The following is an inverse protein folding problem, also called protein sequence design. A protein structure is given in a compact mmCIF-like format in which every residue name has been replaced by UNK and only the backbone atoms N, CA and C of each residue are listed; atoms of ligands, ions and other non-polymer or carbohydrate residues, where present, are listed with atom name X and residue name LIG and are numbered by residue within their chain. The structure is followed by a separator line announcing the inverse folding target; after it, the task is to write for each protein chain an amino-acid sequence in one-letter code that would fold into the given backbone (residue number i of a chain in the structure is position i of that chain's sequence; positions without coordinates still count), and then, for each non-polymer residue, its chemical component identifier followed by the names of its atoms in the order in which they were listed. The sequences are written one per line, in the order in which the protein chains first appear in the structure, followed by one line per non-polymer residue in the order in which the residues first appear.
data_IF_610289495127
#
_entry.id   IF_610289495127
#
_cell.length_a   1.000
_cell.length_b   1.000
_cell.length_c   1.000
_cell.angle_alpha   90.00
_cell.angle_beta   90.00
_cell.angle_gamma   90.00
#
_symmetry.space_group_name_H-M   'P 1'
#
loop_
_entity.id
_entity.type
_entity.pdbx_description
1 polymer ?
#
# COMPACT_ATOMS: atom_id res chain seq x y z
N UNK A 1 9.06 11.81 15.63
CA UNK A 1 8.81 11.46 15.48
C UNK A 1 8.06 12.04 13.75
N UNK A 2 8.65 11.47 12.36
CA UNK A 2 8.21 12.28 11.48
C UNK A 2 6.53 12.11 11.45
N UNK A 3 6.39 13.33 11.12
CA UNK A 3 4.85 14.02 10.98
C UNK A 3 4.08 13.01 9.37
N UNK A 4 3.87 11.77 9.98
CA UNK A 4 3.30 10.57 8.84
C UNK A 4 1.93 11.61 8.25
N UNK A 5 2.11 11.87 7.09
CA UNK A 5 0.30 11.88 6.47
C UNK A 5 -0.31 11.14 7.06
N UNK A 6 -1.85 11.60 7.26
CA UNK A 6 -2.90 10.84 7.73
C UNK A 6 -3.54 9.81 6.93
N UNK A 7 -3.15 9.66 5.54
CA UNK A 7 -2.97 8.48 4.75
C UNK A 7 -2.06 7.74 4.59
N UNK A 8 -0.94 8.19 5.14
CA UNK A 8 0.09 6.85 5.27
C UNK A 8 0.21 6.25 6.89
N UNK A 9 -0.27 7.21 7.58
CA UNK A 9 -0.85 6.42 8.96
C UNK A 9 -1.83 5.33 9.00
N UNK A 10 -2.94 5.95 8.03
CA UNK A 10 -4.03 5.28 7.99
C UNK A 10 -3.64 3.77 6.92
N UNK A 11 -3.09 4.04 6.14
CA UNK A 11 -2.35 2.56 5.38
C UNK A 11 -1.42 1.62 6.42
N UNK A 12 -0.79 2.37 7.05
CA UNK A 12 0.29 1.39 7.96
C UNK A 12 -0.86 0.44 9.07
N UNK A 13 -1.49 1.58 9.60
CA UNK A 13 -2.47 0.84 10.59
C UNK A 13 -3.47 -0.15 10.06
N UNK A 14 -3.48 -0.35 8.82
CA UNK A 14 -4.56 -1.19 7.69
C UNK A 14 -3.67 -2.47 7.73
N UNK A 15 -2.48 -2.15 7.14
CA UNK A 15 -1.59 -3.38 6.57
C UNK A 15 -1.12 -4.02 7.89
N UNK A 16 -0.82 -3.45 9.12
CA UNK A 16 0.10 -4.07 10.44
C UNK A 16 -1.31 -5.23 11.07
N UNK A 17 -2.86 -4.74 10.86
CA UNK A 17 -3.81 -5.82 11.10
C UNK A 17 -3.69 -7.00 10.13
N UNK A 18 -3.08 -7.05 8.71
CA UNK A 18 -3.10 -8.02 8.22
C UNK A 18 -1.62 -8.30 7.17
N UNK A 19 -0.42 -8.65 7.87
CA UNK A 19 0.53 -8.92 7.71
C UNK A 19 0.83 -9.98 6.46
N UNK A 20 1.06 -9.91 5.66
CA UNK A 20 1.46 -11.30 4.58
C UNK A 20 0.31 -10.85 3.25
N UNK A 21 -0.58 -9.87 3.46
CA UNK A 21 -1.87 -9.29 2.30
C UNK A 21 -1.30 -8.37 1.84
N UNK A 22 -1.80 -8.46 -0.19
CA UNK A 22 -1.34 -7.27 -0.13
C UNK A 22 -2.49 -6.03 -0.24
N UNK A 23 -2.32 -5.32 0.44
CA UNK A 23 -3.37 -4.03 0.69
C UNK A 23 -3.45 -3.20 -0.69
N UNK A 24 -4.12 -3.55 -1.30
CA UNK A 24 -4.90 -2.32 -2.47
C UNK A 24 -5.50 -1.32 -1.62
N UNK A 25 -4.95 0.22 -1.45
CA UNK A 25 -5.51 0.87 -1.07
C UNK A 25 -6.13 2.06 -2.32
N UNK A 26 -7.46 2.01 -1.71
CA UNK A 26 -8.09 3.44 -2.26
C UNK A 26 -7.72 5.09 -2.59
N UNK A 27 -7.01 5.25 -3.85
CA UNK A 27 -6.77 6.67 -3.68
C UNK A 27 -7.50 7.34 -5.13
N UNK A 28 -8.42 7.77 -4.73
CA UNK A 28 -9.41 8.93 -6.24
C UNK A 28 -10.16 7.25 -6.20
N UNK A 29 -9.94 7.16 -8.00
CA UNK A 29 -10.59 6.38 -8.39
C UNK A 29 -9.67 5.21 -8.97
N UNK A 30 -7.97 5.05 -8.27
CA UNK A 30 -7.68 3.76 -8.65
C UNK A 30 -7.26 3.33 -6.51
N UNK A 31 -6.85 1.90 -7.55
CA UNK A 31 -6.10 1.15 -6.01
C UNK A 31 -4.67 1.21 -6.33
N UNK A 32 -3.97 1.71 -5.35
CA UNK A 32 -2.77 1.43 -5.33
C UNK A 32 -1.90 0.44 -4.18
N UNK A 33 -0.83 0.14 -4.94
CA UNK A 33 0.12 -0.22 -3.63
C UNK A 33 1.06 0.08 -3.36
N UNK A 34 1.70 0.09 -1.93
CA UNK A 34 2.58 1.26 -1.50
C UNK A 34 4.29 0.27 -1.06
N UNK A 35 5.06 0.77 -1.15
CA UNK A 35 6.23 0.34 -0.33
C UNK A 35 6.72 -1.23 -0.64
N UNK A 36 6.63 -2.41 -0.09
CA UNK A 36 6.57 -3.88 -1.00
C UNK A 36 5.42 -4.30 -1.79
N UNK A 37 4.69 -3.67 -1.31
CA UNK A 37 3.21 -4.60 -2.00
C UNK A 37 3.31 -3.67 -3.18
N UNK A 38 3.83 -2.57 -3.79
CA UNK A 38 3.91 -2.25 -4.76
C UNK A 38 5.12 -3.56 -5.79
N UNK A 39 6.07 -3.66 -5.49
CA UNK A 39 7.13 -4.25 -5.85
C UNK A 39 6.37 -5.56 -5.94
N UNK A 40 5.79 -5.94 -5.01
CA UNK A 40 4.96 -7.51 -5.30
C UNK A 40 4.00 -7.29 -6.24
N UNK A 41 3.18 -6.38 -6.36
CA UNK A 41 2.00 -6.23 -7.19
C UNK A 41 2.96 -5.93 -8.68
N UNK A 42 3.79 -5.26 -8.93
CA UNK A 42 4.32 -5.06 -10.31
C UNK A 42 5.09 -6.16 -11.15
N UNK A 43 5.37 -7.40 -9.79
CA UNK A 43 6.19 -8.23 -10.04
C UNK A 43 4.86 -9.45 -10.90
N UNK A 44 4.07 -9.56 -10.23
CA UNK A 44 3.27 -10.65 -9.81
C UNK A 44 1.82 -10.31 -11.06
N UNK A 45 1.76 -8.90 -10.99
CA UNK A 45 0.54 -8.46 -11.75
C UNK A 45 0.97 -7.82 -13.28
N UNK A 46 2.03 -7.55 -13.62
CA UNK A 46 3.14 -7.12 -14.42
C UNK A 46 2.18 -5.68 -14.98
N UNK A 47 2.54 -4.66 -13.53
CA UNK A 47 1.75 -3.14 -14.04
C UNK A 47 3.07 -2.69 -12.98
N UNK A 48 3.03 -1.65 -13.71
CA UNK A 48 4.40 -0.27 -13.44
C UNK A 48 3.97 -0.25 -11.74
N UNK A 49 5.56 -0.20 -11.67
CA UNK A 49 6.58 0.10 -10.46
C UNK A 49 6.51 1.72 -10.46
#
# INVERSE_FOLDING_TARGET
MENLTPMVKQYLEIKKKFPGALLFFRLGDFYELFYEDAKIGARELDIAL
#
